data_IF_019164821561
#
_entry.id   IF_019164821561
#
_cell.length_a   1.000
_cell.length_b   1.000
_cell.length_c   1.000
_cell.angle_alpha   90.00
_cell.angle_beta   90.00
_cell.angle_gamma   90.00
#
_symmetry.space_group_name_H-M   'P 1'
#
loop_
_entity.id
_entity.type
_entity.pdbx_description
1 polymer ?
#
# COMPACT_ATOMS: atom_id res chain seq x y z
N UNK A 1 21.17 -4.08 4.19
CA UNK A 1 19.92 -3.77 3.45
C UNK A 1 18.94 -4.63 3.72
N UNK A 2 17.89 -4.07 3.95
CA UNK A 2 16.52 -4.41 4.32
C UNK A 2 16.07 -5.15 2.97
N UNK A 3 14.94 -6.29 3.31
CA UNK A 3 14.30 -7.08 1.93
C UNK A 3 13.11 -6.96 2.37
N UNK A 4 12.20 -6.96 1.48
CA UNK A 4 10.93 -6.51 1.43
C UNK A 4 10.51 -8.11 0.20
N UNK A 5 9.98 -8.71 0.73
CA UNK A 5 8.97 -9.73 -0.41
C UNK A 5 7.56 -8.85 -0.58
N UNK A 6 7.44 -8.61 -1.74
CA UNK A 6 6.13 -7.37 -2.37
C UNK A 6 5.56 -8.37 -3.10
N UNK A 7 3.87 -9.26 -2.85
CA UNK A 7 3.68 -9.82 -3.14
C UNK A 7 2.18 -9.06 -3.77
N UNK A 8 2.22 -8.28 -5.02
CA UNK A 8 1.38 -7.39 -5.74
C UNK A 8 0.74 -7.73 -7.60
N UNK A 9 -0.26 -7.22 -7.55
CA UNK A 9 -0.13 -7.28 -9.61
C UNK A 9 1.17 -6.76 -10.13
N UNK A 10 0.91 -6.87 -11.33
CA UNK A 10 2.21 -6.12 -12.09
C UNK A 10 1.62 -6.35 -13.62
N UNK A 11 2.04 -4.92 -13.76
CA UNK A 11 1.47 -4.22 -15.52
C UNK A 11 2.35 -4.07 -16.21
N UNK A 12 2.60 -4.46 -17.53
CA UNK A 12 4.11 -3.99 -18.28
C UNK A 12 3.97 -2.90 -18.73
N UNK A 13 2.41 -1.85 -19.35
CA UNK A 13 2.50 -0.54 -19.52
C UNK A 13 2.12 0.01 -17.97
N UNK A 14 2.14 1.25 -17.49
CA UNK A 14 2.15 1.78 -16.82
C UNK A 14 2.59 1.81 -15.22
N UNK A 15 1.93 2.24 -13.81
CA UNK A 15 2.35 2.02 -12.89
C UNK A 15 1.02 1.42 -12.23
N UNK A 16 0.89 0.31 -11.61
CA UNK A 16 0.03 -0.26 -11.09
C UNK A 16 -0.01 -1.47 -9.73
N UNK A 17 -0.03 -2.08 -8.59
CA UNK A 17 1.08 -2.91 -7.99
C UNK A 17 2.18 -2.91 -7.64
N UNK A 18 2.93 -3.96 -7.93
CA UNK A 18 4.46 -3.95 -8.30
C UNK A 18 5.10 -2.96 -9.14
N UNK A 19 4.58 -3.01 -9.96
CA UNK A 19 4.64 -1.63 -11.01
C UNK A 19 4.77 -0.29 -10.91
N UNK A 20 4.27 0.17 -9.52
CA UNK A 20 4.15 1.14 -8.85
C UNK A 20 5.23 1.09 -7.72
N UNK A 21 5.42 -0.16 -7.16
CA UNK A 21 6.04 -0.29 -5.39
C UNK A 21 7.72 -0.65 -5.73
N UNK A 22 7.44 -1.51 -6.59
CA UNK A 22 9.00 -1.78 -6.64
C UNK A 22 10.46 -0.84 -6.88
N UNK A 23 10.45 -0.14 -8.06
CA UNK A 23 11.01 0.64 -8.39
C UNK A 23 11.32 1.74 -6.89
N UNK A 24 10.45 2.32 -6.71
CA UNK A 24 10.86 3.25 -5.63
C UNK A 24 11.27 2.93 -4.01
N UNK A 25 10.87 1.38 -3.81
CA UNK A 25 11.72 0.63 -2.79
C UNK A 25 12.71 0.64 -3.14
N UNK A 26 12.99 0.08 -4.49
CA UNK A 26 14.74 -0.52 -4.67
C UNK A 26 15.48 0.83 -4.43
N UNK A 27 14.77 2.18 -5.08
CA UNK A 27 15.73 3.25 -5.22
C UNK A 27 15.67 4.21 -3.52
N UNK A 28 14.76 3.66 -2.73
CA UNK A 28 14.88 4.09 -1.49
C UNK A 28 15.96 3.20 -0.65
N UNK A 29 16.99 2.66 -1.51
CA UNK A 29 17.95 1.33 -0.94
C UNK A 29 16.92 -0.04 -0.52
N UNK A 30 16.23 -0.22 -0.77
CA UNK A 30 15.49 -1.79 -0.60
C UNK A 30 16.14 -2.72 -1.55
N UNK A 31 16.11 -4.14 -1.01
CA UNK A 31 16.26 -5.33 -1.64
C UNK A 31 15.00 -5.60 -1.71
N UNK A 32 13.97 -5.80 -3.01
CA UNK A 32 12.77 -6.33 -3.41
C UNK A 32 12.56 -7.26 -4.13
N UNK A 33 11.90 -8.62 -3.28
CA UNK A 33 11.43 -9.87 -4.20
C UNK A 33 10.05 -9.58 -4.44
N UNK A 34 9.77 -9.29 -5.73
CA UNK A 34 8.62 -9.23 -6.08
C UNK A 34 7.70 -10.71 -6.73
N UNK A 35 7.14 -10.85 -6.21
CA UNK A 35 5.74 -12.11 -6.40
C UNK A 35 4.60 -11.61 -6.98
N UNK A 36 4.45 -11.89 -8.24
CA UNK A 36 3.05 -11.07 -9.04
C UNK A 36 2.22 -11.46 -8.89
N UNK A 37 1.07 -10.68 -8.01
CA UNK A 37 -0.27 -12.10 -8.05
C UNK A 37 -1.17 -12.23 -10.25
N UNK A 38 -1.01 -10.98 -10.58
CA UNK A 38 -1.18 -11.05 -12.02
C UNK A 38 -0.08 -10.57 -12.58
N UNK A 39 0.06 -10.81 -14.38
CA UNK A 39 0.70 -10.24 -15.19
C UNK A 39 -0.37 -9.69 -16.59
N UNK A 40 -0.44 -8.28 -16.32
CA UNK A 40 -1.80 -7.76 -17.16
C UNK A 40 -0.73 -6.61 -18.13
N UNK A 41 -1.76 -6.20 -19.47
CA UNK A 41 -0.92 -5.47 -20.50
C UNK A 41 -0.76 -3.74 -19.61
N UNK A 42 -1.74 -3.48 -19.03
CA UNK A 42 -2.20 -2.48 -18.49
C UNK A 42 -2.68 -2.50 -17.12
N UNK A 43 -3.06 -1.29 -16.69
CA UNK A 43 -4.41 -1.34 -15.00
C UNK A 43 -5.57 -1.77 -16.29
N UNK A 44 -6.05 -1.84 -14.82
CA UNK A 44 -7.94 -2.68 -15.26
C UNK A 44 -8.79 -1.08 -15.32
N UNK A 45 -8.12 0.39 -15.22
CA UNK A 45 -9.11 1.36 -15.60
C UNK A 45 -9.14 1.92 -16.92
N UNK A 46 -8.09 1.54 -18.24
CA UNK A 46 -8.12 1.87 -19.28
C UNK A 46 -9.78 1.65 -20.02
N UNK A 47 -9.95 2.46 -20.80
CA UNK A 47 -11.46 1.91 -21.19
C UNK A 47 -11.74 1.17 -22.26
N UNK A 48 -10.08 0.87 -23.17
CA UNK A 48 -10.25 0.16 -23.77
C UNK A 48 -9.68 -1.50 -23.20
N UNK A 49 -10.19 -1.61 -21.78
CA UNK A 49 -9.77 -2.93 -20.77
C UNK A 49 -7.77 -3.10 -20.89
N UNK A 50 -7.88 -4.22 -21.11
CA UNK A 50 -6.80 -5.22 -20.71
C UNK A 50 -6.49 -6.40 -20.81
N UNK A 51 -5.32 -6.64 -21.13
CA UNK A 51 -5.19 -8.25 -21.55
C UNK A 51 -4.16 -8.83 -20.43
N UNK A 52 -4.07 -10.04 -20.46
CA UNK A 52 -3.07 -11.14 -19.67
C UNK A 52 -3.84 -11.71 -18.81
N UNK A 53 -3.12 -12.57 -17.80
CA UNK A 53 -4.05 -13.32 -16.84
C UNK A 53 -3.62 -12.72 -15.35
N UNK A 54 -4.21 -13.51 -14.51
CA UNK A 54 -3.83 -13.68 -12.74
C UNK A 54 -3.14 -15.37 -13.04
N UNK A 55 -1.55 -15.25 -12.08
CA UNK A 55 -0.78 -16.28 -11.51
C UNK A 55 -2.10 -17.54 -10.96
N UNK A 56 -1.93 -18.58 -11.39
CA UNK A 56 -2.42 -19.80 -11.00
C UNK A 56 -2.60 -20.00 -9.29
N UNK A 57 -3.68 -20.60 -9.30
CA UNK A 57 -3.09 -20.61 -7.39
C UNK A 57 -2.29 -21.79 -7.05
N UNK A 58 -1.64 -21.98 -6.43
CA UNK A 58 -0.27 -22.56 -5.59
C UNK A 58 1.07 -22.06 -6.44
N UNK A 59 0.67 -20.49 -7.20
CA UNK A 59 2.23 -20.04 -7.34
C UNK A 59 2.92 -19.34 -6.72
N UNK A 60 2.19 -18.81 -5.49
CA UNK A 60 2.87 -17.84 -4.85
C UNK A 60 3.44 -18.60 -3.45
N UNK A 61 2.87 -20.08 -3.22
CA UNK A 61 3.16 -20.88 -2.74
C UNK A 61 4.91 -21.60 -2.93
N UNK A 62 4.29 -21.67 -4.29
CA UNK A 62 5.55 -22.54 -4.85
C UNK A 62 6.93 -21.54 -5.09
N UNK A 63 6.37 -19.99 -4.70
CA UNK A 63 7.80 -19.49 -5.38
C UNK A 63 8.63 -19.10 -3.72
N UNK A 64 7.58 -18.89 -2.73
CA UNK A 64 7.99 -19.29 -1.33
C UNK A 64 8.85 -20.21 -1.11
N UNK A 65 7.88 -21.32 -1.60
CA UNK A 65 9.07 -22.25 -1.06
C UNK A 65 10.33 -22.74 -2.19
N UNK A 66 10.07 -22.36 -3.12
CA UNK A 66 12.05 -22.27 -4.11
C UNK A 66 12.75 -21.03 -2.67
N UNK A 67 12.57 -20.20 -2.30
CA UNK A 67 12.80 -19.13 -0.80
C UNK A 67 13.69 -20.26 0.12
N UNK A 68 12.76 -20.97 0.45
CA UNK A 68 12.95 -21.79 1.45
C UNK A 68 14.34 -22.78 1.20
N UNK A 69 14.29 -23.42 -0.06
CA UNK A 69 15.03 -24.25 -0.46
C UNK A 69 16.40 -23.96 -0.90
N UNK A 70 16.30 -22.34 -0.81
CA UNK A 70 17.77 -21.70 -1.08
C UNK A 70 17.82 -21.38 0.18
N UNK A 71 17.36 -21.57 1.10
CA UNK A 71 17.93 -20.91 2.50
C UNK A 71 17.55 -19.50 2.79
N UNK A 72 17.11 -18.65 2.07
CA UNK A 72 17.01 -17.05 1.46
C UNK A 72 15.70 -16.36 3.05
N UNK A 73 14.62 -17.61 3.33
CA UNK A 73 13.79 -16.87 3.27
C UNK A 73 14.00 -16.08 4.74
N UNK A 74 14.35 -16.42 5.89
CA UNK A 74 15.37 -15.92 6.85
C UNK A 74 15.52 -15.09 6.75
N UNK A 75 16.41 -14.27 5.58
CA UNK A 75 16.37 -12.86 5.21
C UNK A 75 15.78 -11.91 4.98
N UNK A 76 14.20 -12.42 4.51
CA UNK A 76 13.42 -11.63 4.54
C UNK A 76 12.41 -10.64 5.75
N UNK A 77 12.90 -9.21 5.60
CA UNK A 77 12.56 -7.79 7.05
C UNK A 77 11.01 -8.05 6.37
N UNK A 78 10.46 -8.00 5.57
CA UNK A 78 9.31 -7.15 5.65
C UNK A 78 8.28 -8.03 4.14
N UNK A 79 6.74 -8.34 4.63
CA UNK A 79 5.64 -8.90 3.60
C UNK A 79 5.15 -7.72 3.61
N UNK A 80 5.26 -7.05 2.09
CA UNK A 80 4.07 -6.03 1.87
C UNK A 80 2.82 -6.61 1.12
N UNK A 81 1.49 -6.81 0.85
CA UNK A 81 0.40 -7.36 -0.13
C UNK A 81 -0.25 -6.13 -0.47
N UNK A 82 -0.70 -6.30 -1.57
CA UNK A 82 -1.50 -5.48 -2.25
C UNK A 82 -3.01 -6.07 -3.01
N UNK A 83 -3.00 -5.41 -4.15
CA UNK A 83 -4.00 -5.91 -5.12
C UNK A 83 -3.86 -7.68 -5.20
N UNK A 84 -5.07 -8.26 -5.24
CA UNK A 84 -4.71 -9.41 -5.02
C UNK A 84 -5.86 -10.27 -6.44
N UNK A 85 -5.47 -11.02 -7.51
CA UNK A 85 -5.88 -11.27 -8.37
C UNK A 85 -7.53 -12.45 -8.01
N UNK A 86 -6.96 -13.00 -6.99
CA UNK A 86 -8.22 -13.92 -6.14
C UNK A 86 -8.04 -14.50 -5.13
N UNK A 87 -9.49 -15.03 -4.66
CA UNK A 87 -9.31 -14.57 -3.02
C UNK A 87 -8.59 -16.04 -2.38
N UNK A 88 -8.73 -17.31 -3.39
CA UNK A 88 -7.28 -18.04 -2.85
C UNK A 88 -5.84 -17.55 -3.19
N UNK A 89 -5.70 -16.80 -3.26
CA UNK A 89 -4.50 -16.25 -3.16
C UNK A 89 -4.30 -15.19 -1.74
N UNK A 90 -4.97 -15.23 -1.19
CA UNK A 90 -5.21 -14.83 0.42
C UNK A 90 -4.75 -15.87 0.96
N UNK A 91 -4.74 -16.91 0.77
CA UNK A 91 -4.64 -18.01 1.81
C UNK A 91 -3.17 -17.88 1.71
N UNK A 92 -3.24 -18.35 0.35
CA UNK A 92 -1.07 -18.36 0.10
C UNK A 92 -0.40 -16.84 0.61
N UNK A 93 -0.90 -16.21 0.72
CA UNK A 93 -0.16 -15.01 1.49
C UNK A 93 0.17 -14.99 2.68
N UNK A 94 -0.97 -15.50 3.52
CA UNK A 94 -1.22 -15.92 4.82
C UNK A 94 0.13 -17.14 5.24
N UNK A 95 -0.04 -17.90 4.69
CA UNK A 95 1.26 -18.86 4.47
C UNK A 95 2.11 -18.55 4.63
N UNK A 96 2.60 -17.96 3.59
CA UNK A 96 4.13 -16.90 3.32
C UNK A 96 4.62 -16.26 4.43
N UNK A 97 3.47 -15.32 5.24
CA UNK A 97 4.20 -14.43 5.98
C UNK A 97 3.76 -15.52 7.42
N UNK A 98 3.27 -16.40 7.42
CA UNK A 98 3.79 -17.63 8.72
C UNK A 98 4.64 -17.90 8.18
N UNK A 99 5.46 -18.51 7.14
CA UNK A 99 6.70 -18.78 7.20
C UNK A 99 7.60 -17.94 7.19
N UNK A 100 7.80 -16.83 6.35
CA UNK A 100 8.46 -15.66 6.69
C UNK A 100 8.68 -14.92 8.49
N UNK A 101 7.48 -14.98 9.13
CA UNK A 101 7.82 -14.84 10.68
C UNK A 101 8.54 -15.85 11.19
N UNK A 102 8.20 -17.17 11.12
CA UNK A 102 9.02 -18.51 11.38
C UNK A 102 10.32 -18.53 11.50
N UNK A 103 10.63 -18.38 10.39
CA UNK A 103 12.31 -17.98 9.41
C UNK A 103 12.79 -16.64 10.18
N UNK A 104 12.15 -15.54 10.47
CA UNK A 104 12.60 -14.17 11.05
C UNK A 104 10.75 -13.82 12.04
N UNK A 105 11.35 -13.81 13.01
CA UNK A 105 10.43 -13.87 14.10
C UNK A 105 10.11 -11.86 14.12
N UNK A 106 10.95 -10.93 13.76
CA UNK A 106 10.82 -10.10 13.73
C UNK A 106 10.59 -9.14 12.30
N UNK A 107 10.42 -9.80 11.22
CA UNK A 107 9.46 -9.22 10.05
C UNK A 107 7.85 -9.34 10.06
N UNK A 108 8.07 -7.82 9.83
CA UNK A 108 6.54 -7.35 9.41
C UNK A 108 5.73 -7.68 8.93
N UNK A 109 4.87 -7.64 8.93
CA UNK A 109 3.43 -8.25 7.64
C UNK A 109 3.10 -6.71 7.36
N UNK A 110 3.01 -6.17 6.59
CA UNK A 110 2.51 -4.38 5.83
C UNK A 110 1.19 -5.01 4.75
N UNK A 111 -0.27 -5.16 5.40
CA UNK A 111 -1.26 -5.29 4.24
C UNK A 111 -1.84 -3.84 3.70
N UNK A 112 -1.59 -3.88 2.23
CA UNK A 112 -2.56 -2.57 1.72
C UNK A 112 -3.91 -3.20 1.46
N UNK A 113 -4.99 -2.88 1.91
CA UNK A 113 -5.95 -3.50 1.62
C UNK A 113 -6.95 -3.52 0.50
N UNK A 114 -6.10 -3.55 -0.75
CA UNK A 114 -6.77 -2.99 -2.12
C UNK A 114 -8.34 -3.59 -2.17
N UNK A 115 -9.41 -3.17 -1.97
CA UNK A 115 -10.71 -3.58 -2.43
C UNK A 115 -11.05 -2.32 -3.99
N UNK A 116 -12.09 -3.02 -4.40
CA UNK A 116 -12.77 -2.38 -5.78
C UNK A 116 -13.98 -2.13 -5.08
N UNK A 117 -13.80 -0.69 -5.20
CA UNK A 117 -14.90 0.29 -5.02
C UNK A 117 -15.57 0.67 -6.77
N UNK A 118 -16.86 0.42 -6.80
CA UNK A 118 -17.29 0.77 -8.41
C UNK A 118 -17.17 2.62 -8.11
N UNK A 119 -16.89 3.50 -7.34
CA UNK A 119 -16.52 4.70 -7.60
C UNK A 119 -15.45 4.86 -7.50
N UNK A 120 -14.37 3.59 -7.40
CA UNK A 120 -12.81 4.27 -7.82
C UNK A 120 -12.61 3.76 -9.66
N UNK A 121 -13.50 2.30 -9.75
CA UNK A 121 -12.79 1.51 -11.52
C UNK A 121 -11.97 0.48 -11.38
N UNK A 122 -11.66 0.25 -9.58
CA UNK A 122 -11.03 -0.82 -9.22
C UNK A 122 -11.67 -1.96 -9.00
N UNK A 123 -11.18 -2.92 -9.81
CA UNK A 123 -12.39 -4.28 -10.08
C UNK A 123 -11.43 -5.48 -9.54
N UNK A 124 -12.05 -6.17 -7.96
CA UNK A 124 -11.07 -6.93 -7.64
C UNK A 124 -12.24 -8.28 -7.74
N UNK A 125 -11.27 -8.94 -7.44
CA UNK A 125 -12.11 -10.57 -7.50
C UNK A 125 -13.19 -10.74 -6.49
N UNK A 126 -14.41 -11.79 -6.50
CA UNK A 126 -15.13 -11.85 -5.12
C UNK A 126 -14.71 -12.52 -4.25
N UNK A 127 -14.89 -12.30 -3.15
CA UNK A 127 -14.43 -12.99 -1.64
C UNK A 127 -12.78 -12.39 -0.79
N UNK A 128 -12.78 -11.39 -2.16
CA UNK A 128 -10.47 -10.54 -1.60
C UNK A 128 -11.44 -9.73 -0.59
N UNK A 129 -12.42 -9.05 -0.48
CA UNK A 129 -13.13 -8.63 0.87
C UNK A 129 -13.05 -9.14 1.82
N UNK A 130 -14.12 -10.64 2.04
CA UNK A 130 -14.02 -11.09 3.53
C UNK A 130 -12.62 -11.83 3.58
N UNK A 131 -11.40 -12.01 2.51
CA UNK A 131 -10.14 -12.35 3.38
C UNK A 131 -9.34 -11.23 4.15
N UNK A 132 -9.91 -10.22 3.48
CA UNK A 132 -8.99 -8.49 4.15
C UNK A 132 -9.39 -8.67 5.17
N UNK A 133 -11.23 -8.71 5.54
CA UNK A 133 -11.64 -8.34 6.60
C UNK A 133 -11.60 -9.58 7.87
N UNK A 134 -11.60 -10.55 7.66
CA UNK A 134 -11.72 -11.79 8.68
C UNK A 134 -10.30 -12.62 8.74
N UNK A 135 -9.68 -12.31 7.46
CA UNK A 135 -7.97 -13.23 7.59
C UNK A 135 -6.91 -12.31 7.86
N UNK A 136 -7.09 -11.22 6.80
CA UNK A 136 -5.56 -10.48 6.79
C UNK A 136 -5.67 -9.77 8.27
N UNK A 137 -6.63 -9.10 8.74
CA UNK A 137 -6.87 -7.82 9.59
C UNK A 137 -6.20 -8.29 10.72
N UNK A 138 -6.19 -9.92 11.08
CA UNK A 138 -5.83 -10.76 12.49
C UNK A 138 -4.24 -10.61 12.39
N UNK A 139 -3.83 -10.15 11.32
CA UNK A 139 -2.27 -11.19 11.69
C UNK A 139 -1.22 -10.04 10.97
N UNK A 140 -2.17 -8.73 10.52
CA UNK A 140 -1.31 -7.83 9.81
C UNK A 140 -0.41 -6.96 11.21
N UNK A 141 0.78 -6.20 10.97
CA UNK A 141 1.18 -5.69 11.67
C UNK A 141 0.80 -4.36 11.42
N UNK A 142 0.93 -3.63 10.37
CA UNK A 142 0.36 -2.59 9.73
C UNK A 142 -0.76 -2.67 8.67
N UNK A 143 -1.92 -2.00 8.33
CA UNK A 143 -2.66 -2.29 7.32
C UNK A 143 -2.86 -0.28 7.06
N UNK A 144 -3.00 -0.22 5.46
CA UNK A 144 -2.80 1.08 4.87
C UNK A 144 -3.99 1.13 4.09
N UNK A 145 -5.40 0.75 4.63
CA UNK A 145 -6.53 1.39 3.79
C UNK A 145 -6.66 2.90 3.71
N UNK A 146 -7.89 3.11 2.32
CA UNK A 146 -8.05 4.27 1.85
C UNK A 146 -9.81 4.37 2.93
N UNK A 147 -10.49 5.52 3.01
CA UNK A 147 -11.39 5.95 3.67
C UNK A 147 -12.79 4.55 3.38
N UNK A 148 -13.06 4.47 1.94
CA UNK A 148 -13.96 3.27 2.02
C UNK A 148 -13.59 1.40 2.02
N UNK A 149 -11.97 1.70 2.17
CA UNK A 149 -11.30 0.44 2.39
C UNK A 149 -11.76 0.07 4.51
N UNK A 150 -11.49 1.28 4.90
CA UNK A 150 -11.70 1.02 6.40
C UNK A 150 -13.19 1.20 6.64
N UNK A 151 -14.06 1.84 6.09
CA UNK A 151 -15.65 1.68 6.46
C UNK A 151 -15.70 0.49 5.91
N UNK A 152 -15.21 -0.60 5.35
CA UNK A 152 -15.40 -1.86 4.48
C UNK A 152 -15.11 -3.00 5.94
N UNK A 153 -14.00 -2.22 6.28
CA UNK A 153 -12.79 -3.39 7.17
C UNK A 153 -13.63 -3.29 8.89
N UNK A 154 -14.36 -1.81 8.98
CA UNK A 154 -15.49 -1.47 10.61
C UNK A 154 -16.40 -1.87 10.43
N UNK A 155 -17.27 -2.10 9.18
CA UNK A 155 -18.71 -1.85 8.90
C UNK A 155 -19.22 -0.99 9.02
N UNK A 156 -19.00 -0.09 8.86
CA UNK A 156 -19.43 1.38 9.63
C UNK A 156 -19.15 2.58 8.08
N UNK A 157 -20.12 3.77 8.17
CA UNK A 157 -19.78 5.04 7.28
C UNK A 157 -19.19 5.74 8.12
N UNK A 158 -18.06 6.15 7.54
CA UNK A 158 -17.37 7.51 8.08
C UNK A 158 -17.13 8.75 7.18
N UNK A 159 -17.97 9.73 8.06
CA UNK A 159 -18.02 10.92 7.50
C UNK A 159 -17.06 12.46 7.83
N UNK A 160 -16.34 11.91 8.70
CA UNK A 160 -15.59 12.85 9.26
C UNK A 160 -14.32 12.28 9.58
N UNK A 161 -13.32 13.14 10.06
CA UNK A 161 -11.84 12.91 10.79
C UNK A 161 -11.95 12.05 12.44
N UNK A 162 -12.82 12.69 12.90
CA UNK A 162 -13.25 12.00 14.24
C UNK A 162 -13.84 10.49 14.09
N UNK A 163 -14.51 10.01 13.29
CA UNK A 163 -15.12 9.02 12.75
C UNK A 163 -13.98 8.09 12.51
N UNK A 164 -13.35 8.52 11.60
CA UNK A 164 -12.28 7.84 10.83
C UNK A 164 -11.11 7.57 11.65
N UNK A 165 -10.71 8.21 12.79
CA UNK A 165 -9.91 8.12 14.09
C UNK A 165 -10.48 7.15 14.70
N UNK A 166 -11.51 6.55 15.30
CA UNK A 166 -12.56 5.94 16.10
C UNK A 166 -12.15 4.64 15.10
N UNK A 167 -12.72 4.66 13.73
CA UNK A 167 -12.23 3.33 12.82
C UNK A 167 -11.00 2.74 12.80
N UNK A 168 -10.07 4.01 12.85
CA UNK A 168 -8.73 2.92 12.96
C UNK A 168 -8.19 2.67 14.26
N UNK A 169 -8.41 2.94 15.11
CA UNK A 169 -8.26 2.24 16.95
C UNK A 169 -8.99 1.14 16.95
N UNK A 170 -10.21 0.72 16.39
CA UNK A 170 -10.46 -0.35 16.30
C UNK A 170 -9.95 -1.66 15.23
N UNK A 171 -8.83 -1.20 14.37
CA UNK A 171 -8.33 -2.12 13.75
C UNK A 171 -6.64 -2.16 14.63
N UNK A 172 -6.37 -1.08 15.62
CA UNK A 172 -5.38 -1.84 16.49
C UNK A 172 -5.90 -2.22 17.56
N UNK A 173 -7.28 -1.64 18.20
CA UNK A 173 -7.65 -3.20 19.21
C UNK A 173 -7.84 -4.56 18.91
N UNK A 174 -7.63 -4.47 17.39
CA UNK A 174 -7.61 -5.99 16.88
C UNK A 174 -6.22 -6.34 16.75
N UNK A 175 -5.57 -6.29 17.03
CA UNK A 175 -3.58 -6.26 17.09
C UNK A 175 -2.70 -5.49 15.95
N UNK A 176 -3.16 -5.04 14.87
CA UNK A 176 -3.20 -3.90 13.98
C UNK A 176 -2.08 -2.92 15.05
N UNK A 177 -0.30 -2.50 14.59
CA UNK A 177 0.24 -2.00 15.35
C UNK A 177 0.35 -0.76 15.29
N UNK A 178 -0.34 -0.42 13.84
CA UNK A 178 -0.04 0.81 12.65
C UNK A 178 -0.98 0.71 11.78
N UNK A 179 -1.94 1.71 11.83
CA UNK A 179 -3.01 2.27 10.68
C UNK A 179 -2.52 3.56 9.61
N UNK A 180 -2.37 3.31 8.96
CA UNK A 180 -2.11 4.28 7.82
C UNK A 180 -3.40 4.51 7.05
N UNK A 181 -4.67 5.39 7.40
CA UNK A 181 -5.80 5.90 6.39
C UNK A 181 -4.77 6.44 5.07
N UNK A 182 -4.61 5.83 4.31
CA UNK A 182 -3.97 6.22 2.63
C UNK A 182 -4.71 7.68 1.99
N UNK A 183 -5.79 7.46 2.30
CA UNK A 183 -6.47 8.80 1.58
C UNK A 183 -8.25 8.86 2.36
N UNK A 184 -8.34 10.24 3.34
CA UNK A 184 -9.09 10.71 4.40
C UNK A 184 -10.28 11.02 3.26
N UNK A 185 -10.23 11.30 1.73
CA UNK A 185 -11.39 11.42 1.10
C UNK A 185 -12.20 12.68 1.37
N UNK A 186 -13.72 11.79 1.62
CA UNK A 186 -14.72 12.91 2.25
C UNK A 186 -14.42 13.19 3.88
N UNK A 187 -13.75 12.56 4.49
CA UNK A 187 -13.45 13.04 5.67
C UNK A 187 -12.51 13.84 6.09
N UNK A 188 -12.01 14.27 4.86
CA UNK A 188 -11.07 15.18 5.08
C UNK A 188 -11.32 16.91 5.68
N UNK A 189 -10.36 16.84 7.27
CA UNK A 189 -10.52 17.98 7.66
C UNK A 189 -11.30 19.58 6.89
N UNK A 190 -9.74 19.40 5.33
CA UNK A 190 -9.71 20.39 4.85
C UNK A 190 -9.96 19.95 3.30
N UNK A 191 -11.22 20.63 2.82
CA UNK A 191 -11.62 20.72 1.53
C UNK A 191 -10.81 21.22 0.46
N UNK A 192 -10.14 20.19 -0.79
CA UNK A 192 -9.58 20.38 -1.51
C UNK A 192 -8.26 20.21 -1.37
N UNK A 193 -7.94 19.52 -0.05
CA UNK A 193 -6.77 18.75 0.09
C UNK A 193 -6.32 17.60 0.04
N UNK A 194 -5.10 16.87 -0.35
CA UNK A 194 -5.01 15.50 0.27
C UNK A 194 -4.48 14.74 1.39
N UNK A 195 -5.39 14.61 2.09
CA UNK A 195 -5.36 14.03 3.59
C UNK A 195 -5.04 12.61 3.78
N UNK A 196 -3.99 12.38 4.60
CA UNK A 196 -3.92 11.21 5.45
C UNK A 196 -3.97 11.21 7.05
N UNK A 197 -3.68 10.33 6.94
CA UNK A 197 -3.68 9.69 8.82
C UNK A 197 -3.04 8.96 9.12
N UNK A 198 -2.20 8.88 10.16
CA UNK A 198 -1.36 7.67 10.85
C UNK A 198 -1.99 7.70 12.15
N UNK A 199 -2.51 6.25 12.81
CA UNK A 199 -2.94 6.25 14.05
C UNK A 199 -2.18 4.96 14.22
N UNK A 200 -1.35 5.19 15.54
CA UNK A 200 -0.54 4.25 16.11
C UNK A 200 -0.94 4.06 18.10
N UNK A 201 -0.66 3.54 18.95
CA UNK A 201 -0.45 3.63 20.19
C UNK A 201 -0.19 4.54 21.21
N UNK A 202 0.93 5.34 20.41
CA UNK A 202 1.23 6.80 20.76
C UNK A 202 0.82 7.89 20.74
N UNK A 203 0.27 7.80 19.61
CA UNK A 203 -1.38 8.57 18.79
C UNK A 203 -1.56 8.71 17.58
N UNK A 204 -2.01 9.44 17.20
CA UNK A 204 -3.04 9.77 15.41
C UNK A 204 -2.29 11.02 14.92
N UNK A 205 -1.98 11.48 14.09
CA UNK A 205 -0.83 11.90 13.11
C UNK A 205 -1.59 12.55 11.73
N UNK A 206 -1.98 14.02 11.11
CA UNK A 206 -2.70 14.48 10.44
C UNK A 206 -1.57 14.75 9.39
N UNK A 207 -1.54 14.78 7.95
CA UNK A 207 -1.09 15.38 7.30
C UNK A 207 -1.91 16.09 5.95
N UNK A 208 -1.28 16.47 4.98
CA UNK A 208 -2.15 17.05 4.41
C UNK A 208 -0.74 17.54 3.04
N UNK A 209 -1.56 17.49 1.86
CA UNK A 209 -0.72 18.14 0.80
C UNK A 209 -1.76 18.73 -0.14
N UNK A 210 -0.82 19.32 -1.65
CA UNK A 210 -2.16 19.71 -2.62
C UNK A 210 -3.16 18.86 -3.50
N UNK A 211 -4.05 19.14 -3.26
CA UNK A 211 -4.87 18.01 -4.09
C UNK A 211 -5.06 18.16 -6.14
N UNK A 212 -3.95 17.54 -6.53
CA UNK A 212 -3.73 18.52 -7.93
C UNK A 212 -5.33 17.48 -8.45
N UNK A 213 -5.54 18.30 -9.50
CA UNK A 213 -6.99 18.05 -10.64
C UNK A 213 -5.83 17.33 -11.92
N UNK A 214 -6.52 16.27 -12.33
CA UNK A 214 -6.59 15.67 -13.46
C UNK A 214 -7.66 15.08 -13.86
N UNK A 215 -7.24 15.27 -15.66
CA UNK A 215 -8.49 15.07 -15.79
C UNK A 215 -8.91 13.30 -15.51
N UNK A 216 -7.71 12.63 -15.12
CA UNK A 216 -7.88 11.26 -15.05
C UNK A 216 -7.08 10.95 -13.98
N UNK A 217 -8.02 10.69 -12.58
CA UNK A 217 -7.05 10.23 -11.22
C UNK A 217 -6.02 9.24 -11.76
N UNK A 218 -4.26 9.47 -11.77
CA UNK A 218 -3.33 8.19 -11.68
C UNK A 218 -3.73 6.96 -10.85
N UNK A 219 -3.48 5.94 -11.93
CA UNK A 219 -3.58 4.78 -10.64
C UNK A 219 -2.34 4.26 -9.45
N UNK A 220 -2.27 3.79 -9.00
CA UNK A 220 -1.26 3.40 -8.29
C UNK A 220 -0.77 4.14 -7.11
N UNK A 221 -1.29 5.48 -6.97
CA UNK A 221 -0.61 6.46 -5.88
C UNK A 221 -1.19 5.85 -4.38
N UNK A 222 -1.71 4.65 -4.20
CA UNK A 222 -2.01 3.94 -2.94
C UNK A 222 -0.76 2.69 -2.81
N UNK A 223 -0.15 2.26 -3.93
CA UNK A 223 0.53 1.24 -3.65
C UNK A 223 1.76 2.03 -3.46
N UNK A 224 2.09 3.20 -3.97
CA UNK A 224 3.10 4.00 -3.71
C UNK A 224 3.21 4.81 -2.52
N UNK A 225 2.11 4.99 -1.95
CA UNK A 225 2.10 5.07 -0.04
C UNK A 225 2.44 4.20 0.30
N UNK A 226 1.68 3.37 0.21
CA UNK A 226 2.26 1.75 1.09
C UNK A 226 3.52 1.62 0.86
N UNK A 227 3.96 1.44 -0.22
CA UNK A 227 5.80 0.91 -1.18
C UNK A 227 6.66 2.04 0.26
N UNK A 228 6.19 3.36 -0.02
CA UNK A 228 7.27 4.45 0.30
C UNK A 228 6.79 4.55 2.15
N UNK A 229 6.09 3.87 2.88
CA UNK A 229 5.67 3.91 4.04
C UNK A 229 7.06 3.08 4.70
N UNK A 230 6.42 1.30 4.22
CA UNK A 230 7.03 0.44 3.97
C UNK A 230 8.63 0.92 4.02
N UNK A 231 9.45 1.30 3.19
CA UNK A 231 10.96 1.31 2.50
C UNK A 231 11.30 2.56 3.90
N UNK A 232 10.35 3.50 4.00
CA UNK A 232 10.89 4.12 5.28
C UNK A 232 11.14 3.68 6.80
N UNK A 233 10.04 3.35 6.32
CA UNK A 233 9.51 2.24 8.11
C UNK A 233 11.41 1.68 8.66
N UNK A 234 11.56 0.58 6.70
CA UNK A 234 12.72 -0.30 7.21
C UNK A 234 13.92 0.12 6.89
N UNK A 235 14.01 1.58 6.25
CA UNK A 235 15.74 2.57 6.36
C UNK A 235 15.68 3.05 7.84
N UNK A 236 14.96 2.60 8.88
CA UNK A 236 15.23 2.55 10.16
C UNK A 236 14.50 4.32 10.72
N UNK A 237 13.71 4.97 9.56
CA UNK A 237 13.03 6.15 10.50
C UNK A 237 12.38 5.43 11.40
N UNK A 238 11.42 6.54 12.51
CA UNK A 238 10.10 6.26 13.13
C UNK A 238 9.15 6.38 12.30
N UNK A 239 8.10 6.28 12.68
CA UNK A 239 6.53 6.44 12.26
C UNK A 239 5.88 7.69 11.94
N UNK A 240 6.52 8.70 13.09
CA UNK A 240 6.09 9.86 12.08
C UNK A 240 6.55 10.62 10.98
N UNK A 241 8.20 10.09 11.09
CA UNK A 241 9.43 10.27 10.22
C UNK A 241 8.54 10.05 8.78
N UNK A 242 8.74 8.59 9.18
CA UNK A 242 8.22 7.66 8.07
C UNK A 242 7.10 7.95 6.99
N UNK A 243 6.05 8.69 7.85
CA UNK A 243 5.00 9.29 7.09
C UNK A 243 5.01 10.47 6.60
N UNK A 244 5.72 11.44 7.21
CA UNK A 244 5.97 12.79 7.02
C UNK A 244 7.08 12.38 5.50
N UNK A 245 7.80 11.39 5.28
CA UNK A 245 8.52 11.31 4.35
C UNK A 245 7.61 10.63 3.33
N UNK A 246 6.78 9.94 3.06
CA UNK A 246 6.23 8.85 2.33
C UNK A 246 5.11 10.08 1.81
N UNK A 247 4.61 11.26 2.71
CA UNK A 247 3.35 12.54 2.05
C UNK A 247 4.32 13.33 1.45
N UNK A 248 6.04 13.66 1.45
CA UNK A 248 6.64 14.43 0.59
C UNK A 248 7.22 13.67 -0.64
N UNK A 249 7.21 12.58 -0.42
CA UNK A 249 7.85 12.18 -2.06
C UNK A 249 7.18 11.09 -2.69
N UNK A 250 5.63 10.90 -2.18
CA UNK A 250 4.36 10.95 -3.19
C UNK A 250 3.95 12.40 -3.71
N UNK A 251 3.99 13.59 -2.85
CA UNK A 251 3.82 14.75 -3.39
C UNK A 251 4.55 15.04 -4.79
N UNK A 252 5.98 15.00 -4.51
CA UNK A 252 6.89 14.83 -5.83
C UNK A 252 6.56 13.78 -7.23
N UNK A 253 6.78 12.86 -6.76
CA UNK A 253 5.55 12.25 -8.14
C UNK A 253 4.52 12.81 -8.57
N UNK A 254 3.66 13.05 -7.75
CA UNK A 254 2.40 13.78 -8.55
C UNK A 254 2.43 14.67 -8.78
N UNK A 255 3.53 15.77 -8.85
CA UNK A 255 4.15 17.17 -8.85
C UNK A 255 4.32 16.79 -10.37
N UNK A 256 5.45 16.06 -10.15
CA UNK A 256 5.74 15.40 -11.70
C UNK A 256 4.66 15.23 -12.74
N UNK A 257 4.28 14.23 -12.35
CA UNK A 257 2.70 13.97 -13.28
C UNK A 257 1.85 14.39 -13.77
N UNK A 258 1.25 15.21 -12.83
CA UNK A 258 0.38 16.65 -13.27
C UNK A 258 1.16 17.49 -13.92
N UNK A 259 2.21 18.46 -13.70
CA UNK A 259 3.33 18.98 -14.77
C UNK A 259 3.56 18.43 -16.00
N UNK A 260 3.26 16.89 -16.00
CA UNK A 260 4.09 16.26 -17.35
C UNK A 260 2.18 15.94 -18.17
N UNK A 261 1.30 16.61 -17.43
CA UNK A 261 0.11 16.33 -18.04
C UNK A 261 -0.44 15.34 -18.59
N UNK A 262 0.46 14.00 -17.96
CA UNK A 262 0.65 12.41 -17.98
C UNK A 262 -0.69 12.25 -16.79
N UNK A 263 -1.47 10.25 -17.58
CA UNK A 263 -1.87 9.56 -16.80
C UNK A 263 -1.21 8.75 -15.83
N UNK A 264 -0.30 8.47 -16.62
CA UNK A 264 0.29 7.38 -15.74
C UNK A 264 1.67 8.08 -14.69
N UNK A 265 2.17 7.18 -13.47
CA UNK A 265 2.73 7.90 -12.09
C UNK A 265 3.93 7.99 -13.18
N UNK A 266 5.05 9.42 -12.96
CA UNK A 266 5.93 9.49 -13.71
C UNK A 266 7.37 9.58 -12.32
N UNK A 267 7.17 8.02 -12.30
CA UNK A 267 8.12 7.50 -11.27
C UNK A 267 9.47 7.62 -11.66
N UNK A 268 9.80 7.28 -12.83
CA UNK A 268 11.24 7.14 -12.94
C UNK A 268 11.71 8.68 -13.71
N UNK A 269 10.99 9.55 -14.29
CA UNK A 269 11.22 11.46 -14.08
C UNK A 269 11.53 11.95 -12.68
N UNK A 270 10.50 11.65 -11.86
CA UNK A 270 10.63 11.91 -10.34
C UNK A 270 11.47 11.33 -9.72
N UNK A 271 12.33 10.66 -9.79
CA UNK A 271 13.18 9.48 -8.50
C UNK A 271 14.46 9.90 -7.75
N UNK A 272 14.92 11.47 -8.35
CA UNK A 272 16.05 12.10 -7.51
C UNK A 272 14.99 12.46 -6.08
N UNK A 273 13.88 13.21 -6.58
CA UNK A 273 13.08 13.49 -5.93
C UNK A 273 12.14 13.29 -4.57
N UNK A 274 11.27 11.66 -5.26
CA UNK A 274 11.09 10.88 -4.37
C UNK A 274 12.20 10.01 -3.41
N UNK A 275 13.39 10.29 -3.84
CA UNK A 275 14.06 9.62 -2.84
C UNK A 275 15.14 10.43 -1.89
N UNK A 276 15.05 11.46 -2.13
CA UNK A 276 15.42 12.41 -1.35
C UNK A 276 14.30 13.73 -0.85
N UNK A 277 13.11 13.93 -0.43
CA UNK A 277 12.31 13.97 -0.85
C UNK A 277 12.24 15.46 0.26
N UNK A 278 11.91 16.39 -0.11
CA UNK A 278 11.65 17.92 0.80
C UNK A 278 10.77 17.51 1.67
N UNK A 279 10.28 17.60 2.84
CA UNK A 279 9.73 17.41 3.83
C UNK A 279 8.85 19.20 4.04
N UNK A 280 8.19 19.68 3.02
CA UNK A 280 7.75 20.75 3.43
C UNK A 280 6.34 20.51 4.55
N UNK A 281 5.62 19.49 4.49
CA UNK A 281 4.54 19.58 5.51
C UNK A 281 5.03 18.63 6.32
N UNK A 282 4.66 19.07 7.57
CA UNK A 282 4.82 18.24 8.73
C UNK A 282 3.46 17.68 9.57
N UNK A 283 3.69 16.67 10.25
CA UNK A 283 2.90 15.95 10.32
C UNK A 283 2.02 16.57 11.62
N UNK A 284 0.80 16.75 12.06
CA UNK A 284 -0.01 17.24 13.04
C UNK A 284 -0.62 16.25 13.85
N UNK A 285 -0.01 16.37 15.37
CA UNK A 285 -0.34 15.52 16.52
C UNK A 285 -1.86 16.02 16.83
N UNK A 286 -2.71 14.72 16.87
CA UNK A 286 -4.63 15.20 16.97
C UNK A 286 -4.30 15.00 18.38
N UNK A 287 -5.00 16.15 18.84
CA UNK A 287 -5.85 15.95 20.69
C UNK A 287 -6.48 14.27 20.25
#
# INVERSE_FOLDING_TARGET
MKRILSIQSHVVFGCAGNSAAVFPMRRLGMEVWPINTVQFSNHTQYEAGWQGMAMPAGHIGALCKGLMEIEVLGQCDAVLSGYLGSAEQGDEILAVVAAVKAANPEAIYFCDPVMGHPEKGCIVAPGVTRFLTEQALPVADIMAPNLLELETLCDTHLADLSQTRAAAHRLLAKGVKMVLVKHLGRAASQPGRFEMLLATAEGDYLIARPLYEFARQPVGVGDLISALMLANLQAGFDAVAAFERTNAAVDAVLLCTWQADAYELQLIAAQADFAEPRVEHRAERLA
#
